data_IF_835793385201
#
_entry.id   IF_835793385201
#
_cell.length_a   1.000
_cell.length_b   1.000
_cell.length_c   1.000
_cell.angle_alpha   90.00
_cell.angle_beta   90.00
_cell.angle_gamma   90.00
#
_symmetry.space_group_name_H-M   'P 1'
#
loop_
_entity.id
_entity.type
_entity.pdbx_description
1 polymer ?
#
# COMPACT_ATOMS: atom_id res chain seq x y z
N UNK A 1 60.11 34.07 3.50
CA UNK A 1 58.16 33.61 3.03
C UNK A 1 58.30 32.49 1.66
N UNK A 2 58.09 31.09 1.67
CA UNK A 2 58.35 30.34 0.96
C UNK A 2 56.84 30.02 0.95
N UNK A 3 56.39 30.10 -0.19
CA UNK A 3 55.29 30.14 -1.42
C UNK A 3 55.29 28.13 -1.77
N UNK A 4 54.38 27.42 -1.57
CA UNK A 4 55.06 25.93 -1.63
C UNK A 4 53.74 25.73 -1.24
N UNK A 5 52.67 25.44 -1.11
CA UNK A 5 51.39 24.53 -1.32
C UNK A 5 50.86 24.30 -2.73
N UNK A 6 51.47 23.61 -4.24
CA UNK A 6 50.74 22.95 -5.29
C UNK A 6 49.31 22.79 -4.88
N UNK A 7 48.43 23.16 -5.30
CA UNK A 7 46.89 22.81 -5.12
C UNK A 7 46.65 21.14 -5.37
N UNK A 8 46.30 21.20 -4.52
CA UNK A 8 45.84 19.56 -4.60
C UNK A 8 44.32 19.57 -5.25
N UNK A 9 44.17 19.05 -6.38
CA UNK A 9 42.25 18.61 -6.42
C UNK A 9 41.83 17.65 -5.99
N UNK A 10 40.79 17.20 -4.75
CA UNK A 10 40.03 16.41 -4.41
C UNK A 10 38.85 16.65 -5.19
N UNK A 11 39.11 15.15 -5.99
CA UNK A 11 37.63 14.88 -6.55
C UNK A 11 36.88 14.17 -5.90
N UNK A 12 35.64 14.44 -5.44
CA UNK A 12 34.62 13.45 -4.73
C UNK A 12 33.55 13.52 -5.84
N UNK A 13 33.20 11.64 -5.62
CA UNK A 13 32.16 11.58 -6.39
C UNK A 13 30.91 10.92 -5.91
N UNK A 14 29.79 11.82 -5.67
CA UNK A 14 28.61 11.77 -5.16
C UNK A 14 27.72 10.59 -5.53
N UNK A 15 27.75 9.49 -4.95
CA UNK A 15 26.78 8.62 -4.97
C UNK A 15 24.99 8.55 -4.39
N UNK A 16 24.05 8.02 -5.38
CA UNK A 16 22.33 8.77 -4.74
C UNK A 16 22.28 7.09 -4.36
N UNK A 17 20.88 7.24 -3.50
CA UNK A 17 20.55 6.41 -3.18
C UNK A 17 19.12 6.67 -2.63
N UNK A 18 18.37 5.75 -3.07
CA UNK A 18 16.64 5.98 -2.42
C UNK A 18 16.47 4.86 -1.47
N UNK A 19 15.24 5.15 -0.39
CA UNK A 19 14.97 4.08 0.14
C UNK A 19 13.88 3.32 -0.12
N UNK A 20 13.67 1.71 0.02
CA UNK A 20 12.59 1.17 -0.48
C UNK A 20 11.86 1.14 0.88
N UNK A 21 10.48 1.12 0.93
CA UNK A 21 9.67 0.58 1.97
C UNK A 21 8.56 -0.45 1.63
N UNK A 22 8.35 -1.05 1.87
CA UNK A 22 7.41 -2.17 1.81
C UNK A 22 6.67 -2.77 3.27
N UNK A 23 5.10 -2.84 2.87
CA UNK A 23 4.62 -3.64 3.95
C UNK A 23 3.53 -4.35 3.52
N UNK A 24 2.86 -5.40 4.46
CA UNK A 24 1.95 -5.73 4.20
C UNK A 24 0.53 -5.85 4.90
N UNK A 25 -0.46 -5.98 4.48
CA UNK A 25 -1.61 -6.42 5.38
C UNK A 25 -1.95 -7.44 5.64
N UNK A 26 -2.71 -8.15 6.76
CA UNK A 26 -2.47 -9.17 6.91
C UNK A 26 -2.47 -10.58 6.24
N UNK A 27 -2.01 -11.37 6.60
CA UNK A 27 -2.21 -12.95 6.14
C UNK A 27 -0.84 -12.94 4.81
N UNK A 28 -0.14 -12.26 4.76
CA UNK A 28 0.74 -12.65 3.96
C UNK A 28 2.23 -12.09 3.92
N UNK A 29 3.27 -12.59 3.15
CA UNK A 29 4.79 -12.08 3.55
C UNK A 29 5.62 -11.48 2.08
N UNK A 30 6.23 -10.50 2.04
CA UNK A 30 6.90 -10.40 1.28
C UNK A 30 8.64 -10.88 1.39
N UNK A 31 9.21 -10.86 0.29
CA UNK A 31 10.29 -11.35 -0.13
C UNK A 31 10.71 -10.33 -0.97
N UNK A 32 11.68 -9.90 -0.18
CA UNK A 32 12.46 -8.65 -1.03
C UNK A 32 14.12 -9.02 -1.21
N UNK A 33 14.56 -8.57 -2.78
CA UNK A 33 15.98 -8.73 -2.74
C UNK A 33 16.64 -7.90 -1.96
N UNK A 34 15.94 -6.94 -1.11
CA UNK A 34 16.73 -6.06 0.31
C UNK A 34 15.79 -5.73 1.09
N UNK A 35 15.97 -5.81 2.52
CA UNK A 35 15.18 -5.80 3.37
C UNK A 35 14.49 -4.37 3.55
N UNK A 36 12.94 -4.19 3.85
CA UNK A 36 12.57 -2.94 4.03
C UNK A 36 13.05 -1.79 4.35
N UNK A 37 12.74 -1.08 4.26
CA UNK A 37 13.86 0.32 4.94
C UNK A 37 15.18 0.59 4.48
N UNK A 38 15.20 -0.30 4.04
CA UNK A 38 17.35 -0.11 2.70
C UNK A 38 16.95 1.44 1.78
N UNK A 39 18.31 1.69 2.17
CA UNK A 39 19.04 2.45 0.97
C UNK A 39 19.53 1.61 0.13
N UNK A 40 18.74 1.95 -1.37
CA UNK A 40 19.75 1.30 -2.16
C UNK A 40 19.72 2.52 -3.48
N UNK A 41 21.17 1.65 -3.86
CA UNK A 41 21.72 2.58 -4.97
C UNK A 41 21.00 3.40 -6.21
N UNK A 42 20.81 4.47 -6.36
CA UNK A 42 20.20 4.92 -8.24
C UNK A 42 20.45 3.65 -9.28
N UNK A 43 19.25 3.78 -9.28
CA UNK A 43 19.21 2.71 -10.91
C UNK A 43 19.04 1.19 -10.41
N UNK A 44 19.13 0.80 -9.47
CA UNK A 44 19.27 -0.99 -8.99
C UNK A 44 17.99 -1.40 -8.76
N UNK A 45 17.47 -2.23 -9.48
CA UNK A 45 16.73 -3.23 -9.51
C UNK A 45 16.18 -3.96 -8.09
N UNK A 46 15.43 -3.63 -7.26
CA UNK A 46 14.74 -4.36 -5.65
C UNK A 46 13.28 -4.81 -6.85
N UNK A 47 13.38 -6.40 -6.43
CA UNK A 47 12.49 -7.59 -6.66
C UNK A 47 11.73 -7.33 -5.33
N UNK A 48 10.47 -7.60 -5.38
CA UNK A 48 9.58 -8.12 -4.61
C UNK A 48 8.13 -9.66 -4.73
N UNK A 49 8.43 -10.08 -3.92
CA UNK A 49 7.36 -11.11 -4.39
C UNK A 49 6.62 -11.14 -3.45
N UNK A 50 5.35 -11.39 -3.30
CA UNK A 50 4.18 -11.47 -2.50
C UNK A 50 4.09 -12.70 -1.86
N UNK A 51 3.44 -13.36 -0.65
CA UNK A 51 3.73 -14.62 -0.68
C UNK A 51 2.46 -14.84 0.05
N UNK A 52 1.60 -15.81 -0.13
CA UNK A 52 0.32 -16.16 0.78
C UNK A 52 0.73 -16.76 1.91
N UNK A 53 0.61 -16.78 3.26
CA UNK A 53 0.67 -17.19 4.62
C UNK A 53 -0.60 -17.68 4.34
N UNK A 54 -1.64 -17.28 4.25
CA UNK A 54 -3.07 -17.74 5.26
C UNK A 54 -3.75 -18.93 4.32
N UNK A 55 -4.80 -19.34 4.82
CA UNK A 55 -5.86 -20.13 4.13
C UNK A 55 -6.89 -19.63 3.90
N UNK A 56 -7.32 -18.46 4.16
CA UNK A 56 -8.24 -17.52 4.10
C UNK A 56 -8.14 -16.54 3.44
N UNK A 57 -6.89 -15.77 3.36
CA UNK A 57 -6.51 -14.29 2.84
C UNK A 57 -5.52 -14.50 1.52
N UNK A 58 -5.70 -13.85 0.40
CA UNK A 58 -5.34 -14.25 -0.75
C UNK A 58 -4.50 -12.69 -1.29
N UNK A 59 -3.55 -12.94 -1.93
CA UNK A 59 -2.60 -11.76 -2.66
C UNK A 59 -3.64 -11.20 -3.35
N UNK A 60 -4.25 -9.84 -3.17
CA UNK A 60 -4.55 -8.98 -4.23
C UNK A 60 -4.05 -7.90 -5.42
N UNK A 61 -2.78 -7.66 -5.01
CA UNK A 61 -2.17 -6.72 -5.73
C UNK A 61 -1.78 -5.86 -4.44
N UNK A 62 -0.83 -4.84 -5.28
CA UNK A 62 0.12 -4.20 -4.83
C UNK A 62 -0.16 -2.81 -4.78
N UNK A 63 -0.55 -2.11 -3.94
CA UNK A 63 -0.64 -0.76 -3.77
C UNK A 63 0.54 0.23 -3.37
N UNK A 64 0.42 1.88 -3.24
CA UNK A 64 0.71 2.91 -3.19
C UNK A 64 1.93 3.18 -4.45
N UNK A 65 3.20 3.37 -4.40
CA UNK A 65 3.92 3.80 -5.86
C UNK A 65 3.48 3.26 -6.66
N UNK A 66 3.25 2.00 -6.93
CA UNK A 66 2.96 0.51 -7.66
C UNK A 66 1.98 -0.03 -7.36
N UNK A 67 0.71 0.02 -8.58
CA UNK A 67 -0.82 -0.88 -8.63
C UNK A 67 -0.48 -1.53 -9.44
N UNK A 68 -0.66 -3.31 -9.10
CA UNK A 68 -0.84 -4.14 -10.10
C UNK A 68 -1.15 -5.29 -9.44
N UNK A 69 -1.39 -6.45 -10.14
CA UNK A 69 -1.96 -7.49 -9.60
C UNK A 69 -0.61 -8.80 -9.93
N UNK A 70 0.56 -8.22 -10.29
CA UNK A 70 1.49 -9.63 -10.38
C UNK A 70 1.80 -9.80 -8.79
N UNK A 71 2.22 -11.18 -8.83
CA UNK A 71 2.97 -11.42 -7.45
C UNK A 71 3.90 -10.97 -7.48
N UNK A 72 5.44 -10.78 -8.12
CA UNK A 72 6.22 -10.44 -8.52
C UNK A 72 6.13 -9.15 -9.26
N UNK A 73 6.98 -7.81 -8.45
CA UNK A 73 7.33 -6.64 -9.18
C UNK A 73 9.02 -6.22 -9.09
N UNK A 74 8.91 -5.74 -10.09
CA UNK A 74 10.85 -5.01 -10.20
C UNK A 74 10.62 -3.43 -9.70
N UNK A 75 11.34 -2.94 -8.72
CA UNK A 75 11.69 -1.30 -8.69
C UNK A 75 12.39 -0.83 -8.77
N UNK A 76 12.79 -0.04 -9.95
CA UNK A 76 14.12 0.17 -10.76
C UNK A 76 14.73 1.20 -10.00
N UNK A 77 14.53 1.30 -8.74
CA UNK A 77 15.14 2.43 -7.43
C UNK A 77 15.34 3.67 -8.15
N UNK A 78 14.80 4.96 -9.14
CA UNK A 78 14.77 5.69 -9.45
C UNK A 78 14.52 7.31 -8.63
N UNK A 79 13.58 6.84 -7.19
CA UNK A 79 13.34 7.00 -6.35
C UNK A 79 12.74 6.67 -5.46
N UNK A 80 12.56 7.42 -4.26
CA UNK A 80 12.35 6.23 -3.02
C UNK A 80 10.85 5.59 -3.06
N UNK A 81 10.42 4.21 -2.90
CA UNK A 81 9.25 3.97 -3.22
C UNK A 81 8.59 2.87 -1.63
N UNK A 82 7.24 3.37 -1.63
CA UNK A 82 6.61 3.01 -0.68
C UNK A 82 5.22 2.03 -1.58
N UNK A 83 5.49 0.72 -1.11
CA UNK A 83 4.95 0.07 -1.92
C UNK A 83 3.79 -1.20 -0.49
N UNK A 84 2.66 -1.50 -0.84
CA UNK A 84 2.19 -2.57 -0.01
C UNK A 84 1.52 -3.49 -0.88
N UNK A 85 2.04 -5.01 -0.10
CA UNK A 85 1.44 -6.14 -0.80
C UNK A 85 0.02 -6.03 0.05
N UNK A 86 -1.39 -6.40 -0.56
CA UNK A 86 -2.66 -6.95 0.09
C UNK A 86 -2.80 -7.89 0.12
N UNK A 87 -3.00 -8.66 1.45
CA UNK A 87 -3.74 -9.65 1.65
C UNK A 87 -4.93 -9.55 2.10
N UNK A 88 -6.14 -9.55 1.43
CA UNK A 88 -7.79 -10.12 2.29
C UNK A 88 -8.32 -11.33 2.15
N UNK A 89 -8.88 -11.50 3.10
CA UNK A 89 -10.22 -12.41 2.23
C UNK A 89 -11.09 -11.90 1.46
N UNK A 90 -11.92 -12.51 0.77
CA UNK A 90 -12.82 -12.47 -0.43
C UNK A 90 -14.04 -12.15 0.33
N UNK A 91 -14.06 -10.95 0.64
CA UNK A 91 -15.22 -10.12 0.89
C UNK A 91 -16.45 -9.91 -0.56
N UNK A 92 -17.49 -9.80 -0.18
CA UNK A 92 -18.67 -9.88 -0.87
C UNK A 92 -18.74 -7.97 -0.87
N UNK A 93 -19.24 -7.44 -1.98
CA UNK A 93 -19.07 -6.21 -1.97
C UNK A 93 -20.63 -5.31 -1.69
N UNK A 94 -21.36 -6.33 -1.13
CA UNK A 94 -22.65 -5.88 -0.54
C UNK A 94 -22.46 -6.27 0.78
N UNK A 95 -21.59 -6.74 1.05
CA UNK A 95 -21.72 -6.67 2.54
C UNK A 95 -20.88 -5.53 3.14
N UNK A 96 -19.58 -5.11 2.65
CA UNK A 96 -19.09 -3.87 2.62
C UNK A 96 -20.09 -2.95 2.52
N UNK A 97 -20.75 -2.74 2.02
CA UNK A 97 -21.33 -1.19 1.67
C UNK A 97 -22.51 -1.57 2.88
N UNK A 98 -22.89 -2.59 2.96
CA UNK A 98 -24.16 -2.71 3.76
C UNK A 98 -23.34 -2.15 5.26
N UNK A 99 -21.98 -2.81 5.52
CA UNK A 99 -21.00 -2.18 6.90
C UNK A 99 -21.55 -0.66 6.72
N UNK A 100 -20.71 -0.32 5.64
CA UNK A 100 -20.38 1.24 5.61
C UNK A 100 -22.09 1.67 5.86
N UNK A 101 -22.98 1.75 4.72
CA UNK A 101 -24.24 2.43 5.22
C UNK A 101 -25.16 2.09 6.41
N UNK A 102 -24.97 1.12 7.06
CA UNK A 102 -26.04 0.71 8.13
C UNK A 102 -25.41 -0.05 9.37
N UNK A 103 -24.33 -0.43 8.94
CA UNK A 103 -23.27 -1.83 10.06
C UNK A 103 -24.39 -3.01 10.42
N UNK A 104 -24.60 -3.50 9.54
CA UNK A 104 -25.64 -4.51 9.53
C UNK A 104 -25.52 -5.46 8.87
N UNK A 105 -24.03 -5.91 8.29
CA UNK A 105 -23.26 -6.43 7.63
C UNK A 105 -23.22 -7.90 8.80
N UNK A 106 -22.41 -9.28 7.83
CA UNK A 106 -22.19 -10.34 8.69
C UNK A 106 -20.88 -10.23 8.66
N UNK A 107 -20.10 -9.31 8.29
CA UNK A 107 -18.76 -8.88 8.71
C UNK A 107 -18.25 -9.22 9.85
N UNK A 108 -17.29 -9.89 10.04
CA UNK A 108 -16.38 -10.70 11.67
C UNK A 108 -15.67 -9.15 12.03
N UNK A 109 -15.40 -9.25 13.93
CA UNK A 109 -14.58 -8.11 13.97
C UNK A 109 -13.21 -8.39 13.39
N UNK A 110 -12.63 -9.34 12.93
CA UNK A 110 -11.05 -9.73 12.18
C UNK A 110 -11.18 -8.89 10.58
N UNK A 111 -12.69 -9.12 10.04
CA UNK A 111 -12.56 -9.09 8.31
C UNK A 111 -12.80 -6.92 8.37
N UNK A 112 -13.42 -6.78 9.51
CA UNK A 112 -13.48 -5.29 9.79
C UNK A 112 -11.84 -4.86 10.39
N UNK A 113 -11.23 -5.41 11.08
CA UNK A 113 -9.77 -5.00 11.21
C UNK A 113 -8.69 -5.24 10.06
N UNK A 114 -9.11 -6.57 9.06
CA UNK A 114 -8.42 -5.55 8.23
C UNK A 114 -8.94 -4.85 6.76
N UNK A 115 -10.03 -4.59 6.68
CA UNK A 115 -10.43 -3.22 6.24
C UNK A 115 -10.10 -2.14 6.65
N UNK A 116 -10.39 -1.97 7.73
CA UNK A 116 -9.53 -0.78 8.58
C UNK A 116 -7.92 -0.56 8.51
N UNK A 117 -7.03 -1.76 8.70
CA UNK A 117 -5.49 -2.16 8.43
C UNK A 117 -5.55 -1.58 6.85
N UNK A 118 -5.83 -2.18 5.68
CA UNK A 118 -6.16 -1.53 4.37
C UNK A 118 -6.12 -0.12 4.33
N UNK A 119 -6.93 0.43 5.05
CA UNK A 119 -7.29 1.76 4.80
C UNK A 119 -6.53 2.95 5.72
N UNK A 120 -7.07 3.80 6.58
CA UNK A 120 -6.47 4.58 7.42
C UNK A 120 -6.00 4.02 8.75
N UNK A 121 -6.55 2.53 9.29
CA UNK A 121 -6.19 2.02 10.50
C UNK A 121 -6.41 3.02 11.65
N UNK A 122 -7.83 3.50 11.63
CA UNK A 122 -8.31 4.31 12.71
C UNK A 122 -8.95 3.65 14.14
N UNK A 123 -9.09 2.06 13.50
CA UNK A 123 -9.51 1.84 14.73
C UNK A 123 -10.70 1.43 14.70
N UNK A 124 -11.50 1.48 13.63
CA UNK A 124 -12.77 1.30 12.92
C UNK A 124 -13.09 1.54 11.60
N UNK A 125 -13.82 0.57 11.24
CA UNK A 125 -14.54 0.38 9.43
C UNK A 125 -15.15 2.12 9.43
N UNK A 126 -14.40 2.73 8.18
CA UNK A 126 -14.97 3.82 8.22
C UNK A 126 -15.09 4.34 6.70
N UNK A 127 -15.65 4.89 6.21
CA UNK A 127 -15.30 5.86 4.93
C UNK A 127 -14.32 5.43 4.33
N UNK A 128 -13.13 5.99 4.95
CA UNK A 128 -11.62 5.90 4.37
C UNK A 128 -11.15 4.71 3.96
N UNK A 129 -11.52 3.80 4.88
CA UNK A 129 -11.30 2.38 4.42
C UNK A 129 -12.04 1.52 3.46
N UNK A 130 -12.98 2.09 3.40
CA UNK A 130 -13.95 1.52 1.84
C UNK A 130 -13.42 1.99 0.50
N UNK A 131 -13.26 3.18 0.83
CA UNK A 131 -12.25 3.56 -0.51
C UNK A 131 -11.02 3.16 -1.08
N UNK A 132 -10.05 2.84 0.13
CA UNK A 132 -8.83 2.10 0.32
C UNK A 132 -8.80 0.77 -0.59
N UNK A 133 -10.09 -0.24 0.06
CA UNK A 133 -10.35 -1.65 -0.43
C UNK A 133 -10.88 -1.47 -1.67
N UNK A 134 -12.21 -0.42 -2.13
CA UNK A 134 -12.33 0.30 -3.73
C UNK A 134 -11.17 0.09 -4.41
N UNK A 135 -10.28 0.85 -4.55
CA UNK A 135 -9.07 1.37 -4.86
C UNK A 135 -7.81 0.14 -4.78
N UNK A 136 -8.04 -0.79 -4.09
CA UNK A 136 -6.91 -1.95 -3.65
C UNK A 136 -7.53 -3.31 -4.60
N UNK A 137 -8.99 -3.43 -4.63
CA UNK A 137 -9.58 -4.77 -5.48
C UNK A 137 -10.20 -4.10 -6.84
N UNK A 138 -10.30 -3.01 -6.91
CA UNK A 138 -11.63 -2.73 -8.29
C UNK A 138 -12.79 -3.22 -7.84
N UNK A 139 -13.46 -3.37 -6.81
CA UNK A 139 -14.77 -3.59 -6.52
C UNK A 139 -16.05 -3.09 -7.67
N UNK A 140 -16.61 -4.09 -7.19
CA UNK A 140 -17.83 -3.49 -8.82
C UNK A 140 -19.26 -2.57 -8.20
N UNK A 141 -18.87 -1.83 -7.49
CA UNK A 141 -20.03 -1.08 -7.33
C UNK A 141 -21.25 -0.56 -8.39
N UNK A 142 -22.28 -0.93 -7.79
CA UNK A 142 -23.63 -0.38 -8.53
C UNK A 142 -23.65 1.28 -9.01
N UNK A 143 -24.27 2.12 -9.52
CA UNK A 143 -24.84 3.25 -10.03
C UNK A 143 -25.28 3.83 -8.80
N UNK A 144 -26.55 2.99 -7.94
CA UNK A 144 -27.05 3.08 -6.84
C UNK A 144 -25.80 3.26 -5.95
N UNK A 145 -25.00 2.32 -5.65
CA UNK A 145 -23.96 2.35 -4.21
C UNK A 145 -22.96 3.90 -4.58
N UNK A 146 -22.25 3.71 -5.81
CA UNK A 146 -22.07 4.69 -5.63
C UNK A 146 -22.59 6.33 -5.93
N UNK A 147 -23.94 5.87 -5.78
CA UNK A 147 -24.87 7.97 -5.27
C UNK A 147 -24.53 7.74 -3.80
N UNK A 148 -24.76 6.72 -3.23
CA UNK A 148 -24.95 7.05 -1.86
C UNK A 148 -23.54 6.84 -1.21
N UNK A 149 -22.78 6.42 -1.71
CA UNK A 149 -21.10 6.88 -0.96
C UNK A 149 -20.77 8.17 -1.49
N UNK A 150 -21.08 8.72 -2.53
CA UNK A 150 -20.77 10.26 -2.69
C UNK A 150 -21.46 11.05 -1.84
N UNK A 151 -23.19 10.59 -1.61
CA UNK A 151 -23.56 11.47 -0.57
C UNK A 151 -22.94 11.10 0.59
N UNK A 152 -22.62 10.03 1.20
CA UNK A 152 -21.98 10.12 2.65
C UNK A 152 -20.84 11.05 2.13
N UNK A 153 -19.39 11.06 1.63
CA UNK A 153 -18.58 11.76 1.53
C UNK A 153 -19.12 13.40 1.71
N UNK A 154 -20.53 14.22 0.94
CA UNK A 154 -20.48 15.17 1.00
C UNK A 154 -21.07 15.44 2.61
N UNK A 155 -21.32 15.00 3.49
CA UNK A 155 -22.39 14.82 4.62
C UNK A 155 -20.92 14.49 5.29
N UNK A 156 -19.78 14.25 5.37
CA UNK A 156 -18.72 14.02 6.04
C UNK A 156 -17.58 15.01 6.08
N UNK A 157 -17.92 16.00 4.85
CA UNK A 157 -16.96 17.15 4.42
C UNK A 157 -17.37 18.40 5.06
N UNK A 158 -18.73 18.26 5.45
CA UNK A 158 -19.50 19.43 6.12
C UNK A 158 -19.65 19.73 7.30
N UNK A 159 -18.57 18.85 8.50
CA UNK A 159 -18.67 18.98 9.76
C UNK A 159 -17.18 19.31 10.13
#
# INVERSE_FOLDING_TARGET
>A
YLAGATPETLTVTLARSHQVHYTTTSGGTINGSVPSDTFVAEGTPVTLTATDTSVVRAFQGWAGDTVTKNLSITLPMGRPYSVRAVFLETFSTAQVVAQLLNGSSTLTAAQLGDLDQLGNNSGGFDLGDFLAWVQATGAPLTAEQRALVSALRRKGASR
#
